data_IF_929587703050
#
_entry.id   IF_929587703050
#
_cell.length_a   1.000
_cell.length_b   1.000
_cell.length_c   1.000
_cell.angle_alpha   90.00
_cell.angle_beta   90.00
_cell.angle_gamma   90.00
#
_symmetry.space_group_name_H-M   'P 1'
#
loop_
_entity.id
_entity.type
_entity.pdbx_description
1 polymer ?
#
# COMPACT_ATOMS: atom_id res chain seq x y z
N UNK A 1 -13.21 12.60 -8.36
CA UNK A 1 -12.61 11.26 -8.02
C UNK A 1 -12.60 11.35 -9.53
N UNK A 2 -10.78 10.64 -9.98
CA UNK A 2 -10.58 10.27 -11.16
C UNK A 2 -10.13 8.64 -11.16
N UNK A 3 -10.99 8.72 -12.53
CA UNK A 3 -11.44 7.23 -12.57
C UNK A 3 -9.85 6.56 -12.97
N UNK A 4 -9.54 5.36 -12.86
CA UNK A 4 -8.27 4.67 -13.56
C UNK A 4 -9.44 3.75 -14.57
N UNK A 5 -8.57 3.70 -15.47
CA UNK A 5 -8.65 2.51 -16.50
C UNK A 5 -7.41 1.44 -16.63
N UNK A 6 -8.00 0.55 -16.88
CA UNK A 6 -7.13 -1.02 -16.87
C UNK A 6 -7.37 -1.24 -18.43
N UNK A 7 -6.17 -1.45 -19.37
CA UNK A 7 -6.73 -2.14 -20.43
C UNK A 7 -5.93 -3.36 -20.79
N UNK A 8 -5.94 -4.50 -20.56
CA UNK A 8 -5.62 -6.00 -20.84
C UNK A 8 -5.81 -6.05 -22.47
N UNK A 9 -4.52 -7.03 -22.94
CA UNK A 9 -4.57 -7.71 -24.04
C UNK A 9 -4.59 -9.08 -24.17
N UNK A 10 -3.96 -10.31 -24.77
CA UNK A 10 -3.71 -11.29 -24.72
C UNK A 10 -2.96 -12.09 -23.96
N UNK A 11 -2.30 -11.13 -23.28
CA UNK A 11 -1.44 -11.72 -21.90
C UNK A 11 -2.00 -11.30 -21.09
N UNK A 12 -0.86 -11.48 -19.15
CA UNK A 12 -1.14 -10.80 -18.29
C UNK A 12 -0.72 -9.43 -18.16
N UNK A 13 -0.12 -9.15 -19.08
CA UNK A 13 0.44 -7.30 -19.22
C UNK A 13 -1.06 -6.55 -19.05
N UNK A 14 -1.35 -5.42 -18.19
CA UNK A 14 -1.94 -4.36 -18.15
C UNK A 14 -1.34 -3.32 -18.57
N UNK A 15 -1.98 -2.21 -18.92
CA UNK A 15 -1.79 -1.16 -19.23
C UNK A 15 -2.30 0.06 -18.53
N UNK A 16 -2.01 0.49 -17.63
CA UNK A 16 -3.13 1.43 -16.81
C UNK A 16 -3.23 2.84 -17.17
N UNK A 17 -3.70 3.74 -16.98
CA UNK A 17 -4.30 5.28 -17.36
C UNK A 17 -4.51 5.88 -15.69
N UNK A 18 -3.97 6.09 -15.27
CA UNK A 18 -4.14 7.23 -13.85
C UNK A 18 -3.84 8.65 -13.80
N UNK A 19 -5.11 9.46 -14.68
CA UNK A 19 -5.25 10.81 -15.11
C UNK A 19 -4.44 10.83 -16.32
N UNK A 20 -3.32 11.28 -15.89
CA UNK A 20 -1.95 11.85 -17.19
C UNK A 20 -1.15 11.07 -16.86
N UNK A 21 -0.92 9.80 -16.11
CA UNK A 21 -0.21 8.92 -15.09
C UNK A 21 0.23 7.97 -16.40
N UNK A 22 0.91 6.91 -16.87
CA UNK A 22 1.07 5.55 -17.39
C UNK A 22 1.72 4.43 -16.70
N UNK A 23 0.79 3.30 -16.44
CA UNK A 23 1.86 2.50 -15.57
C UNK A 23 1.44 1.26 -16.18
N UNK A 24 2.10 0.43 -15.88
CA UNK A 24 2.21 -1.12 -16.34
C UNK A 24 2.01 -2.25 -15.16
N UNK A 25 0.97 -3.19 -15.61
CA UNK A 25 1.11 -4.05 -14.29
C UNK A 25 1.26 -5.47 -15.25
N UNK A 26 1.94 -6.52 -14.58
CA UNK A 26 2.11 -7.54 -15.10
C UNK A 26 2.85 -9.14 -14.49
N UNK A 27 2.58 -10.29 -14.41
CA UNK A 27 3.07 -11.06 -13.78
C UNK A 27 4.89 -11.38 -13.95
N UNK A 28 5.37 -12.09 -13.38
CA UNK A 28 6.46 -12.62 -13.22
C UNK A 28 6.95 -13.89 -14.32
N UNK A 29 7.97 -14.00 -14.98
CA UNK A 29 8.22 -15.17 -16.06
C UNK A 29 7.49 -16.28 -15.54
N UNK A 30 7.73 -16.70 -13.70
CA UNK A 30 7.88 -17.99 -13.16
C UNK A 30 5.96 -17.61 -13.36
N UNK A 31 5.13 -16.92 -13.24
CA UNK A 31 3.54 -17.13 -13.52
C UNK A 31 3.03 -16.90 -14.48
N UNK A 32 4.29 -17.05 -15.61
CA UNK A 32 3.31 -16.96 -17.00
C UNK A 32 3.15 -15.47 -17.92
N UNK A 33 4.18 -14.16 -16.62
CA UNK A 33 4.07 -12.95 -17.50
C UNK A 33 5.38 -12.80 -18.25
N UNK A 34 5.75 -11.70 -18.89
CA UNK A 34 6.93 -10.99 -19.30
C UNK A 34 7.87 -10.13 -18.23
N UNK A 35 7.02 -9.77 -16.85
CA UNK A 35 7.97 -9.25 -15.88
C UNK A 35 8.02 -7.60 -16.58
N UNK A 36 7.68 -6.80 -17.38
CA UNK A 36 6.89 -5.60 -17.85
C UNK A 36 7.05 -4.51 -16.68
N UNK A 37 6.09 -5.33 -15.62
CA UNK A 37 5.52 -4.31 -14.53
C UNK A 37 5.61 -4.89 -13.26
N UNK A 38 5.53 -4.14 -12.66
CA UNK A 38 5.08 -4.78 -10.67
C UNK A 38 3.52 -5.33 -10.61
N UNK A 39 3.72 -6.76 -9.78
CA UNK A 39 2.18 -7.33 -10.11
C UNK A 39 1.29 -6.39 -9.27
N UNK A 40 -0.13 -7.07 -9.50
CA UNK A 40 -1.25 -6.51 -8.52
C UNK A 40 -0.67 -6.00 -6.69
N UNK A 41 -0.37 -6.82 -6.46
CA UNK A 41 0.10 -6.91 -4.95
C UNK A 41 1.20 -5.93 -4.06
N UNK A 42 1.95 -5.36 -5.52
CA UNK A 42 2.68 -4.44 -5.61
C UNK A 42 2.54 -3.28 -5.26
N UNK A 43 1.38 -3.08 -6.42
CA UNK A 43 0.22 -1.86 -6.13
C UNK A 43 0.11 -1.26 -4.87
N UNK A 44 -0.51 -2.39 -4.16
CA UNK A 44 -1.01 -2.37 -3.00
C UNK A 44 -0.50 -1.99 -1.83
N UNK A 45 0.96 -2.37 -2.32
CA UNK A 45 1.77 -2.03 -0.76
C UNK A 45 2.78 -0.80 -1.27
N UNK A 46 2.79 -0.47 -2.63
CA UNK A 46 2.96 1.15 -2.88
C UNK A 46 2.17 2.19 -2.76
N UNK A 47 0.81 1.75 -2.82
CA UNK A 47 -0.32 2.92 -2.11
C UNK A 47 -0.21 2.33 -0.81
N UNK A 48 -0.09 1.52 -0.09
CA UNK A 48 -0.04 1.79 1.38
C UNK A 48 1.28 2.12 1.97
N UNK A 49 2.72 2.23 1.37
CA UNK A 49 4.06 2.76 1.96
C UNK A 49 3.68 4.04 1.38
N UNK A 50 3.28 4.81 0.14
CA UNK A 50 3.56 5.76 -0.44
C UNK A 50 2.36 7.27 0.88
N UNK A 51 1.23 6.48 0.46
CA UNK A 51 0.20 7.09 1.88
C UNK A 51 0.50 7.21 3.29
N UNK A 52 1.52 6.04 3.99
CA UNK A 52 2.34 6.25 4.86
C UNK A 52 3.50 7.15 5.02
N UNK A 53 4.29 7.49 4.38
CA UNK A 53 4.96 8.44 4.03
C UNK A 53 4.68 9.84 3.91
N UNK A 54 3.56 9.75 3.07
CA UNK A 54 3.16 11.50 2.66
C UNK A 54 2.03 11.89 3.78
N UNK A 55 2.00 11.35 4.82
CA UNK A 55 0.96 11.17 5.88
C UNK A 55 1.90 11.84 7.14
N UNK A 56 2.79 11.18 6.92
CA UNK A 56 4.10 11.64 8.28
C UNK A 56 4.68 13.09 7.52
N UNK A 57 4.80 13.39 6.44
CA UNK A 57 5.37 14.40 5.86
C UNK A 57 4.43 15.58 6.22
N UNK A 58 2.90 15.21 6.32
CA UNK A 58 1.97 16.15 6.25
C UNK A 58 1.98 16.72 7.87
N UNK A 59 2.23 15.89 8.53
CA UNK A 59 2.44 16.18 9.61
C UNK A 59 3.37 16.83 10.38
N UNK A 60 4.65 16.32 9.88
CA UNK A 60 6.16 16.78 9.95
C UNK A 60 5.95 17.93 9.78
N UNK A 61 5.58 18.88 8.66
CA UNK A 61 5.47 20.07 8.39
C UNK A 61 4.56 21.22 8.79
N UNK A 62 3.49 20.25 9.54
CA UNK A 62 2.42 21.33 9.74
C UNK A 62 3.21 21.19 11.88
N UNK A 63 4.01 20.16 12.39
CA UNK A 63 4.63 20.09 13.77
C UNK A 63 6.19 20.61 13.90
N UNK A 64 6.25 21.28 12.55
CA UNK A 64 7.90 21.77 12.50
C UNK A 64 9.00 20.63 12.62
N UNK A 65 8.83 19.29 12.61
CA UNK A 65 9.57 18.33 12.98
C UNK A 65 10.68 18.06 11.53
N UNK A 66 11.97 17.86 11.84
CA UNK A 66 12.65 17.82 11.08
C UNK A 66 12.81 16.75 10.14
N UNK A 67 11.75 16.08 9.56
CA UNK A 67 11.91 14.98 8.84
C UNK A 67 12.80 15.52 7.36
N UNK A 68 13.63 14.89 6.87
CA UNK A 68 14.34 15.04 5.83
C UNK A 68 14.05 13.67 4.89
N UNK A 69 13.67 12.49 5.34
CA UNK A 69 13.14 11.82 4.39
C UNK A 69 12.51 10.02 4.93
N UNK A 70 11.97 9.44 4.38
CA UNK A 70 11.81 8.42 5.04
C UNK A 70 11.64 7.21 4.06
N UNK A 71 12.07 6.22 4.29
CA UNK A 71 11.96 4.71 3.66
C UNK A 71 10.96 3.62 4.31
N UNK A 72 9.64 3.44 3.51
CA UNK A 72 8.52 2.40 4.33
C UNK A 72 8.95 0.92 3.65
N UNK A 73 9.28 0.07 3.94
CA UNK A 73 9.60 -1.12 3.43
C UNK A 73 8.08 -2.02 3.86
N UNK A 74 7.35 -2.05 2.34
CA UNK A 74 6.12 -2.98 2.87
C UNK A 74 6.17 -4.43 2.08
N UNK A 75 6.01 -5.52 3.22
CA UNK A 75 5.64 -6.75 2.67
C UNK A 75 4.37 -7.44 3.22
N UNK A 76 3.85 -7.82 2.35
CA UNK A 76 2.63 -8.54 1.82
C UNK A 76 2.56 -10.03 2.15
N UNK A 77 1.98 -10.68 2.90
CA UNK A 77 1.51 -12.15 2.71
C UNK A 77 -0.20 -12.55 3.07
N UNK A 78 -0.35 -13.57 3.38
CA UNK A 78 -1.72 -14.03 3.72
C UNK A 78 -1.35 -15.53 4.99
N UNK A 79 -2.23 -15.37 5.98
CA UNK A 79 -1.72 -16.21 7.00
C UNK A 79 -3.45 -17.11 6.81
N UNK A 80 -3.67 -18.56 7.23
CA UNK A 80 -5.19 -18.74 8.00
C UNK A 80 -5.54 -17.79 8.94
N UNK A 81 -6.84 -17.67 8.99
CA UNK A 81 -7.47 -17.00 9.92
C UNK A 81 -7.61 -17.44 11.07
N UNK A 82 -7.48 -18.75 11.37
CA UNK A 82 -7.43 -19.44 12.54
C UNK A 82 -6.21 -19.16 13.60
N UNK A 83 -4.91 -18.95 12.18
CA UNK A 83 -3.51 -19.06 13.52
C UNK A 83 -3.36 -17.40 13.58
N UNK A 84 -3.96 -16.66 13.48
CA UNK A 84 -4.29 -15.50 14.11
C UNK A 84 -5.01 -14.84 15.38
N UNK A 85 -4.25 -14.92 16.20
CA UNK A 85 -4.90 -14.81 17.92
C UNK A 85 -5.79 -13.77 18.16
N UNK A 86 -6.11 -12.11 17.53
CA UNK A 86 -6.68 -11.29 17.87
C UNK A 86 -7.34 -11.07 16.44
N UNK A 87 -7.35 -11.57 15.66
CA UNK A 87 -8.34 -11.50 14.47
C UNK A 87 -9.86 -11.86 14.67
N UNK A 88 -10.67 -11.20 14.66
CA UNK A 88 -11.93 -11.83 14.59
C UNK A 88 -12.37 -12.29 13.67
N UNK A 89 -12.00 -12.38 12.54
CA UNK A 89 -12.30 -13.56 11.47
C UNK A 89 -11.90 -14.80 11.49
N UNK A 90 -12.09 -16.02 12.06
CA UNK A 90 -11.22 -17.19 11.85
C UNK A 90 -11.54 -18.42 10.70
N UNK A 91 -12.14 -17.96 9.88
CA UNK A 91 -12.53 -18.95 8.53
C UNK A 91 -11.42 -18.04 7.03
N UNK A 92 -10.77 -18.85 6.33
CA UNK A 92 -10.43 -18.22 5.55
C UNK A 92 -8.83 -18.35 5.70
N UNK A 93 -8.54 -16.99 4.64
CA UNK A 93 -6.74 -16.52 5.27
C UNK A 93 -7.68 -14.58 5.18
N UNK A 94 -6.26 -14.71 6.10
CA UNK A 94 -6.06 -13.20 6.58
C UNK A 94 -5.30 -12.52 5.86
N UNK A 95 -5.17 -11.17 5.11
CA UNK A 95 -3.57 -10.58 4.64
C UNK A 95 -3.15 -9.96 5.32
N UNK A 96 -1.53 -10.08 5.76
CA UNK A 96 -1.04 -8.90 6.52
C UNK A 96 -0.06 -8.15 5.53
N UNK A 97 -0.28 -6.91 6.07
CA UNK A 97 0.68 -6.14 5.38
C UNK A 97 1.46 -5.68 6.51
N UNK A 98 3.28 -6.28 6.55
CA UNK A 98 4.45 -5.73 7.71
C UNK A 98 4.82 -4.46 6.95
N UNK A 99 4.78 -3.29 7.81
CA UNK A 99 5.25 -2.01 7.27
C UNK A 99 6.32 -1.19 8.71
N UNK A 100 6.94 -1.59 7.72
CA UNK A 100 8.64 -0.94 8.77
C UNK A 100 9.38 0.36 7.96
N UNK A 101 9.57 1.18 8.81
CA UNK A 101 9.90 2.42 8.57
C UNK A 101 11.22 2.93 8.98
N UNK A 102 12.33 3.25 8.09
CA UNK A 102 13.42 4.26 8.55
C UNK A 102 12.81 5.47 8.37
N UNK A 103 13.33 6.85 9.28
CA UNK A 103 13.04 7.94 9.35
C UNK A 103 14.49 8.49 9.29
N UNK A 104 14.13 9.37 8.34
CA UNK A 104 15.58 10.27 8.39
C UNK A 104 15.97 11.69 8.56
N UNK A 105 16.39 12.04 9.45
CA UNK A 105 16.42 13.55 9.86
C UNK A 105 17.09 13.49 11.23
N UNK A 106 17.48 14.70 12.09
CA UNK A 106 17.68 14.59 13.66
C UNK A 106 16.61 14.95 14.58
N UNK A 107 16.21 13.87 14.59
CA UNK A 107 14.58 13.74 15.43
C UNK A 107 14.52 13.05 16.96
N UNK A 108 14.05 13.56 17.42
CA UNK A 108 14.09 13.32 18.92
C UNK A 108 13.33 12.31 19.20
N UNK A 109 13.59 11.40 20.17
CA UNK A 109 12.33 10.33 20.22
C UNK A 109 10.53 10.49 20.35
N UNK A 110 11.02 11.38 21.01
CA UNK A 110 8.76 11.73 20.91
C UNK A 110 8.75 12.05 19.50
N UNK A 111 9.63 13.14 18.47
CA UNK A 111 9.18 13.44 17.21
C UNK A 111 9.00 11.53 16.32
N UNK A 112 9.73 11.00 16.66
CA UNK A 112 9.83 9.31 16.55
C UNK A 112 8.38 8.85 16.32
N UNK A 113 8.25 8.62 17.63
CA UNK A 113 7.05 7.95 18.39
C UNK A 113 5.40 9.16 17.64
N UNK A 114 5.84 10.19 17.69
CA UNK A 114 4.55 11.24 17.04
C UNK A 114 4.61 10.80 15.89
N UNK A 115 5.68 10.33 14.94
CA UNK A 115 5.49 10.22 13.64
C UNK A 115 4.69 8.15 13.02
N UNK A 116 5.60 7.48 13.86
CA UNK A 116 4.71 6.38 14.10
C UNK A 116 3.48 6.44 14.51
N UNK A 117 2.93 7.13 15.43
CA UNK A 117 1.50 6.70 15.95
C UNK A 117 0.28 7.70 14.67
N UNK A 118 1.06 8.35 13.68
CA UNK A 118 0.51 9.31 12.58
C UNK A 118 0.44 8.10 11.31
N UNK A 119 1.56 7.33 11.31
CA UNK A 119 1.76 6.56 10.03
C UNK A 119 0.53 5.37 10.20
N UNK A 120 0.60 4.94 11.21
CA UNK A 120 -0.93 4.23 11.73
C UNK A 120 -1.66 4.18 11.29
N UNK A 121 -2.30 5.49 11.03
CA UNK A 121 -3.57 6.41 10.57
C UNK A 121 -3.82 6.99 9.02
N UNK A 122 -2.41 6.36 8.38
CA UNK A 122 -2.70 6.85 6.65
C UNK A 122 -4.53 6.39 6.57
N UNK A 123 -5.13 7.45 5.47
CA UNK A 123 -6.13 6.91 4.79
C UNK A 123 -6.15 5.26 3.69
N UNK A 124 -4.99 4.77 3.67
CA UNK A 124 -5.22 3.63 2.98
C UNK A 124 -4.85 2.44 3.67
N UNK A 125 -4.26 2.43 4.40
CA UNK A 125 -4.43 1.31 6.07
C UNK A 125 -5.54 1.83 6.70
N UNK A 126 -6.62 2.62 6.88
CA UNK A 126 -7.76 2.52 7.29
C UNK A 126 -8.74 2.31 6.14
N UNK A 127 -8.60 2.14 5.05
CA UNK A 127 -9.35 1.89 3.69
C UNK A 127 -8.95 0.49 3.40
N UNK A 128 -8.09 -0.47 3.79
CA UNK A 128 -7.53 -1.86 3.82
C UNK A 128 -8.05 -2.92 5.02
N UNK A 129 -8.38 -1.94 6.17
CA UNK A 129 -8.81 -2.67 7.40
C UNK A 129 -10.27 -2.01 7.56
N UNK A 130 -10.85 -1.61 6.61
CA UNK A 130 -12.27 -1.52 6.28
C UNK A 130 -13.28 -2.71 6.15
N UNK A 131 -14.73 -2.30 6.47
CA UNK A 131 -15.33 -3.14 5.10
C UNK A 131 -15.46 -2.73 3.62
N UNK A 132 -15.15 -3.23 2.51
CA UNK A 132 -15.09 -2.85 1.66
C UNK A 132 -16.10 -3.48 1.03
N UNK A 133 -16.68 -2.84 -0.34
CA UNK A 133 -17.66 -3.12 -1.03
C UNK A 133 -16.78 -3.19 -2.85
N UNK A 134 -17.13 -4.14 -3.30
CA UNK A 134 -16.68 -4.03 -4.77
C UNK A 134 -17.75 -4.25 -5.61
N UNK A 135 -18.27 -3.10 -6.34
CA UNK A 135 -19.57 -3.76 -7.47
C UNK A 135 -19.03 -3.91 -8.69
N UNK A 136 -19.12 -5.13 -9.60
CA UNK A 136 -18.84 -5.35 -11.07
C UNK A 136 -20.09 -4.83 -11.77
N UNK A 137 -19.94 -4.27 -12.76
CA UNK A 137 -20.93 -4.71 -14.30
C UNK A 137 -19.92 -4.36 -15.30
N UNK A 138 -21.12 -4.98 -16.24
CA UNK A 138 -20.64 -4.74 -17.94
C UNK A 138 -20.88 -3.44 -18.35
N UNK A 139 -19.95 -2.93 -19.32
CA UNK A 139 -20.51 -1.91 -20.20
C UNK A 139 -20.58 -1.99 -21.73
#
# INVERSE_FOLDING_TARGET
MSAVIVRAGASFRNDVEAGQHHLTIDEPASAGGTDAGPMPYDFLSAALGGCTSMTMRVVAKRENIPLEGAEVHVTNDRMYAKDCADCTNKNGYIHRFDVRIKLIGNLTDAQRERLLSVARRCPVAKTLTSEIRIEESLI
#
